data_IF_713404108138
#
_entry.id   IF_713404108138
#
_cell.length_a   1.000
_cell.length_b   1.000
_cell.length_c   1.000
_cell.angle_alpha   90.00
_cell.angle_beta   90.00
_cell.angle_gamma   90.00
#
_symmetry.space_group_name_H-M   'P 1'
#
loop_
_entity.id
_entity.type
_entity.pdbx_description
1 polymer ?
#
# COMPACT_ATOMS: atom_id res chain seq x y z
N UNK A 1 -15.19 16.51 4.22
CA UNK A 1 -14.31 16.11 5.10
C UNK A 1 -14.93 14.36 5.90
N UNK A 2 -15.80 14.26 5.97
CA UNK A 2 -16.50 12.79 5.99
C UNK A 2 -15.86 11.82 5.00
N UNK A 3 -15.54 12.21 4.20
CA UNK A 3 -15.21 10.69 2.71
C UNK A 3 -13.77 10.69 4.07
N UNK A 4 -12.99 11.83 4.26
CA UNK A 4 -11.31 11.19 5.00
C UNK A 4 -11.87 10.73 5.89
N UNK A 5 -12.96 11.06 7.39
CA UNK A 5 -12.63 10.35 8.45
C UNK A 5 -12.94 9.11 8.35
N UNK A 6 -13.63 8.55 7.38
CA UNK A 6 -14.02 7.57 7.35
C UNK A 6 -12.51 6.30 7.08
N UNK A 7 -11.59 6.87 6.35
CA UNK A 7 -10.26 6.18 6.15
C UNK A 7 -8.76 6.52 6.38
N UNK A 8 -8.81 7.97 6.91
CA UNK A 8 -7.59 8.41 7.40
C UNK A 8 -7.72 8.88 8.92
N UNK A 9 -9.08 9.75 9.22
CA UNK A 9 -9.02 10.26 10.50
C UNK A 9 -8.00 11.16 11.15
N UNK A 10 -7.53 12.12 9.93
CA UNK A 10 -6.60 13.53 10.09
C UNK A 10 -7.43 14.54 10.67
N UNK A 11 -8.78 14.51 10.45
CA UNK A 11 -9.47 16.04 10.83
C UNK A 11 -10.17 15.68 12.00
N UNK A 12 -9.86 16.61 12.89
CA UNK A 12 -11.34 16.69 13.73
C UNK A 12 -12.47 17.93 13.24
N UNK A 13 -13.64 17.59 13.23
CA UNK A 13 -15.06 18.42 12.24
C UNK A 13 -14.82 19.60 13.18
N UNK A 14 -14.70 19.32 15.22
CA UNK A 14 -14.58 20.24 15.75
C UNK A 14 -14.02 21.59 15.80
N UNK A 15 -12.46 21.68 15.00
CA UNK A 15 -11.67 22.14 14.93
C UNK A 15 -11.21 22.44 13.20
N UNK A 16 -11.25 21.52 12.04
CA UNK A 16 -10.79 21.78 11.27
C UNK A 16 -12.01 22.08 9.89
N UNK A 17 -12.92 23.44 10.24
CA UNK A 17 -13.51 23.56 9.17
C UNK A 17 -13.13 24.32 8.19
N UNK A 18 -13.92 24.14 6.90
CA UNK A 18 -13.73 25.04 5.92
C UNK A 18 -12.52 26.27 6.12
N UNK A 19 -12.91 27.50 7.16
CA UNK A 19 -12.62 29.06 7.77
C UNK A 19 -11.73 28.41 8.64
N UNK A 20 -11.43 27.64 9.10
CA UNK A 20 -10.42 27.08 10.14
C UNK A 20 -9.03 26.90 8.80
N UNK A 21 -9.06 25.78 8.01
CA UNK A 21 -8.32 25.41 6.64
C UNK A 21 -8.31 26.44 6.17
N UNK A 22 -8.96 26.80 5.66
CA UNK A 22 -8.97 28.15 4.83
C UNK A 22 -7.73 29.42 5.18
N UNK A 23 -8.12 29.84 6.38
CA UNK A 23 -7.23 30.86 7.43
C UNK A 23 -5.77 30.37 7.90
N UNK A 24 -5.85 29.18 7.91
CA UNK A 24 -4.61 28.58 8.65
C UNK A 24 -3.57 27.92 7.58
N UNK A 25 -3.60 27.27 6.44
CA UNK A 25 -3.26 26.49 5.83
C UNK A 25 -3.49 26.29 4.13
N UNK A 26 -3.51 26.93 3.00
CA UNK A 26 -3.64 26.98 1.66
C UNK A 26 -3.06 26.21 1.34
N UNK A 27 -1.63 25.17 1.66
CA UNK A 27 -1.62 23.79 1.01
C UNK A 27 -2.01 23.00 1.24
N UNK A 28 -2.75 22.75 2.54
CA UNK A 28 -3.69 21.86 3.02
C UNK A 28 -4.64 21.69 2.24
N UNK A 29 -5.50 22.97 2.46
CA UNK A 29 -6.71 23.64 1.33
C UNK A 29 -6.51 22.82 -0.06
N UNK A 30 -6.04 23.51 -0.86
CA UNK A 30 -5.54 23.01 -2.04
C UNK A 30 -5.22 21.48 -2.35
N UNK A 31 -4.61 20.76 -1.32
CA UNK A 31 -4.39 18.81 -1.69
C UNK A 31 -5.45 18.57 -1.34
N UNK A 32 -6.58 18.87 0.00
CA UNK A 32 -7.48 18.20 0.02
C UNK A 32 -8.55 18.32 -1.26
N UNK A 33 -8.53 19.45 -1.63
CA UNK A 33 -9.43 19.77 -2.94
C UNK A 33 -9.32 19.01 -4.19
N UNK A 34 -7.61 19.08 -4.02
CA UNK A 34 -6.95 17.77 -5.37
C UNK A 34 -7.42 16.77 -5.14
N UNK A 35 -7.14 15.81 -4.25
CA UNK A 35 -7.55 14.83 -3.72
C UNK A 35 -9.32 14.24 -4.11
N UNK A 36 -9.83 15.43 -3.54
CA UNK A 36 -11.58 15.01 -4.14
C UNK A 36 -11.92 15.18 -5.36
N UNK A 37 -11.35 16.39 -5.90
CA UNK A 37 -11.47 16.83 -7.19
C UNK A 37 -11.04 15.45 -8.55
N UNK A 38 -9.97 15.41 -7.90
CA UNK A 38 -9.57 13.87 -9.01
C UNK A 38 -10.52 12.73 -8.61
N UNK A 39 -11.47 12.37 -7.79
CA UNK A 39 -11.84 10.99 -7.83
C UNK A 39 -13.46 11.39 -8.64
N UNK A 40 -14.10 12.36 -8.55
CA UNK A 40 -15.28 12.93 -9.15
C UNK A 40 -15.04 13.50 -10.65
N UNK A 41 -15.03 12.42 -11.67
CA UNK A 41 -15.41 12.61 -13.35
C UNK A 41 -15.70 14.32 -13.87
N UNK A 42 -16.58 14.60 -12.94
CA UNK A 42 -17.43 15.62 -13.31
C UNK A 42 -16.40 17.02 -13.04
N UNK A 43 -15.41 17.05 -12.08
CA UNK A 43 -14.35 17.71 -11.75
C UNK A 43 -13.03 17.67 -12.54
N UNK A 44 -12.97 16.70 -13.36
CA UNK A 44 -11.30 16.49 -14.61
C UNK A 44 -11.12 17.88 -14.62
N UNK A 45 -11.35 18.62 -14.75
CA UNK A 45 -10.71 20.25 -15.11
C UNK A 45 -10.30 20.61 -14.04
N UNK A 46 -11.07 20.76 -13.10
CA UNK A 46 -10.67 21.53 -12.00
C UNK A 46 -9.33 20.07 -11.21
N UNK A 47 -9.24 19.18 -11.53
CA UNK A 47 -8.41 18.27 -10.82
C UNK A 47 -7.13 18.02 -11.20
N UNK A 48 -7.40 18.96 -13.06
CA UNK A 48 -5.92 18.92 -13.54
C UNK A 48 -5.46 20.46 -13.31
N UNK A 49 -6.02 21.48 -12.86
CA UNK A 49 -5.65 22.33 -12.54
C UNK A 49 -4.98 22.81 -10.89
N UNK A 50 -5.90 21.70 -10.10
CA UNK A 50 -5.41 21.42 -8.70
C UNK A 50 -4.28 20.93 -8.91
N UNK A 51 -4.11 20.11 -9.42
CA UNK A 51 -2.86 18.76 -9.66
C UNK A 51 -1.85 19.91 -10.22
N UNK A 52 -1.90 20.88 -10.95
CA UNK A 52 -0.61 21.70 -11.78
C UNK A 52 -0.29 22.87 -10.96
N UNK A 53 -1.38 23.51 -9.99
CA UNK A 53 -0.88 24.09 -9.09
C UNK A 53 -0.10 23.48 -7.37
N UNK A 54 -0.73 22.36 -7.39
CA UNK A 54 0.13 21.56 -6.31
C UNK A 54 1.13 20.80 -6.46
N UNK A 55 1.62 20.25 -7.86
CA UNK A 55 3.26 20.14 -7.92
C UNK A 55 3.88 21.29 -8.65
N UNK A 56 3.47 22.72 -9.11
CA UNK A 56 4.25 23.28 -10.10
C UNK A 56 4.58 24.48 -8.65
N UNK A 57 3.19 24.78 -7.82
CA UNK A 57 3.16 25.92 -7.21
C UNK A 57 3.21 25.20 -5.24
N UNK A 58 2.65 24.73 -4.94
CA UNK A 58 2.62 24.15 -3.33
C UNK A 58 3.85 23.39 -2.90
N UNK A 59 4.00 22.99 -3.66
CA UNK A 59 5.14 21.92 -3.50
C UNK A 59 6.31 22.53 -3.45
N UNK A 60 6.92 22.98 -4.45
CA UNK A 60 7.82 24.10 -4.23
C UNK A 60 8.07 24.71 -3.46
N UNK A 61 7.00 25.51 -3.15
CA UNK A 61 6.76 26.80 -2.28
C UNK A 61 7.17 26.04 -0.49
N UNK A 62 6.83 25.04 -0.37
CA UNK A 62 6.84 24.36 0.97
C UNK A 62 8.30 24.56 1.29
N UNK A 63 9.21 23.79 0.07
CA UNK A 63 10.86 23.19 0.02
C UNK A 63 11.52 24.74 -0.29
N UNK A 64 11.50 25.58 -1.04
CA UNK A 64 11.99 26.95 -1.18
C UNK A 64 11.72 27.80 -0.29
N UNK A 65 10.49 27.78 0.30
CA UNK A 65 10.57 29.17 1.27
C UNK A 65 10.33 28.51 3.21
N UNK A 66 11.05 26.96 3.13
CA UNK A 66 11.01 26.28 4.16
C UNK A 66 9.56 26.33 5.36
N UNK A 67 8.65 26.26 4.58
CA UNK A 67 7.22 26.62 5.44
C UNK A 67 7.42 25.13 6.35
N UNK A 68 6.48 25.41 7.61
CA UNK A 68 6.18 24.04 8.48
C UNK A 68 5.25 24.50 9.42
N UNK A 69 4.52 23.63 9.56
CA UNK A 69 3.62 23.38 9.88
C UNK A 69 2.85 22.23 10.35
N UNK A 70 1.94 22.04 11.17
CA UNK A 70 0.48 20.20 11.19
C UNK A 70 0.11 20.02 10.06
N UNK A 71 -0.51 21.44 9.68
CA UNK A 71 -0.60 21.18 8.15
C UNK A 71 -0.97 21.10 6.99
N UNK A 72 0.47 21.54 7.13
CA UNK A 72 2.00 20.95 6.05
C UNK A 72 1.97 19.14 6.26
N UNK A 73 2.72 18.99 7.29
CA UNK A 73 2.80 17.69 7.26
C UNK A 73 1.19 16.60 7.04
N UNK A 74 0.95 17.10 6.91
CA UNK A 74 -0.78 16.57 6.60
C UNK A 74 -1.10 16.17 5.27
N UNK A 75 -0.84 17.69 4.33
CA UNK A 75 -0.90 17.92 3.13
C UNK A 75 0.48 17.09 2.39
N UNK A 76 1.70 16.80 2.88
CA UNK A 76 2.22 16.12 2.24
C UNK A 76 2.30 14.78 2.80
N UNK A 77 1.12 13.99 3.65
CA UNK A 77 0.66 12.90 4.04
C UNK A 77 -0.58 12.41 3.21
N UNK A 78 -1.36 13.43 2.87
CA UNK A 78 -2.10 13.32 1.72
C UNK A 78 -1.64 13.09 0.40
N UNK A 79 -0.70 13.67 -0.23
CA UNK A 79 -0.29 13.82 -1.39
C UNK A 79 0.46 12.14 -1.61
N UNK A 80 1.44 11.86 -0.65
CA UNK A 80 1.90 10.46 -0.26
C UNK A 80 1.22 9.33 -0.42
N UNK A 81 -0.36 9.48 -0.08
CA UNK A 81 -1.36 8.78 0.44
C UNK A 81 -2.23 8.17 -1.12
N UNK A 82 -2.45 9.30 -1.85
CA UNK A 82 -2.84 9.52 -2.51
C UNK A 82 -2.31 10.17 -4.55
N UNK A 83 -1.06 9.36 -4.05
CA UNK A 83 0.34 9.74 -5.30
C UNK A 83 -0.29 9.08 -6.74
N UNK A 84 -0.48 9.23 -7.76
CA UNK A 84 -0.78 8.91 -8.84
C UNK A 84 -0.07 7.52 -8.66
N UNK A 85 0.01 6.20 -8.80
CA UNK A 85 0.68 4.93 -9.27
C UNK A 85 1.56 5.61 -10.70
N UNK A 86 2.38 5.62 -10.71
CA UNK A 86 3.50 5.81 -11.78
C UNK A 86 3.74 4.48 -12.81
N UNK A 87 4.68 4.24 -13.64
CA UNK A 87 4.47 2.63 -14.85
C UNK A 87 6.09 2.44 -14.41
N UNK A 88 6.92 3.55 -14.05
CA UNK A 88 7.75 3.37 -13.80
C UNK A 88 8.11 3.69 -11.96
N UNK A 89 8.86 2.71 -11.33
CA UNK A 89 9.40 2.71 -9.66
C UNK A 89 10.09 4.24 -9.66
N UNK A 90 11.34 4.24 -10.74
CA UNK A 90 11.73 5.40 -10.07
C UNK A 90 11.01 6.93 -10.40
N UNK A 91 9.77 7.19 -10.85
CA UNK A 91 9.07 7.82 -10.85
C UNK A 91 7.84 7.93 -9.59
N UNK A 92 7.78 7.13 -9.05
CA UNK A 92 7.01 6.90 -7.76
C UNK A 92 7.55 7.82 -6.30
N UNK A 93 7.04 8.96 -6.52
CA UNK A 93 6.87 10.18 -5.66
C UNK A 93 6.34 10.02 -4.18
N UNK A 94 5.82 8.96 -3.83
CA UNK A 94 5.32 8.64 -2.14
C UNK A 94 6.45 8.83 -0.93
N UNK A 95 7.11 7.85 -1.29
CA UNK A 95 8.37 7.79 -0.75
C UNK A 95 8.87 8.94 -0.26
N UNK A 96 9.44 10.31 -1.37
CA UNK A 96 9.60 11.26 -1.30
C UNK A 96 8.81 12.12 -0.49
N UNK A 97 7.33 12.09 -1.17
CA UNK A 97 6.38 13.26 -0.10
C UNK A 97 6.36 12.78 1.49
N UNK A 98 6.03 11.51 2.03
CA UNK A 98 6.33 11.28 2.96
C UNK A 98 7.66 11.34 4.22
N UNK A 99 8.82 10.87 3.34
CA UNK A 99 10.19 11.61 3.75
C UNK A 99 10.25 13.30 3.70
N UNK A 100 9.74 13.89 3.48
CA UNK A 100 9.51 15.23 3.16
C UNK A 100 8.48 15.32 4.33
N UNK A 101 7.36 14.86 4.84
CA UNK A 101 6.18 14.99 5.90
C UNK A 101 7.13 14.68 6.94
N UNK A 102 7.66 13.63 7.10
CA UNK A 102 8.56 12.90 8.01
C UNK A 102 9.81 14.07 8.67
N UNK A 103 10.12 14.85 7.94
CA UNK A 103 11.35 15.68 8.14
C UNK A 103 10.37 17.11 8.62
N UNK A 104 9.43 17.86 7.88
CA UNK A 104 8.58 18.86 8.67
C UNK A 104 8.32 18.73 10.15
N UNK A 105 7.75 17.45 10.16
CA UNK A 105 7.09 16.71 11.80
C UNK A 105 8.24 16.88 12.68
N UNK A 106 9.74 16.59 11.99
CA UNK A 106 10.93 16.36 13.14
C UNK A 106 11.33 18.22 13.45
N UNK A 107 10.73 18.86 12.33
CA UNK A 107 11.71 20.31 12.41
C UNK A 107 10.82 21.23 13.33
N UNK A 108 9.11 20.57 13.52
CA UNK A 108 8.60 21.16 14.78
C UNK A 108 8.10 20.48 15.55
N UNK A 109 9.24 19.47 15.87
CA UNK A 109 8.93 18.81 17.44
C UNK A 109 7.98 17.88 17.21
N UNK A 110 7.22 17.03 16.49
CA UNK A 110 6.09 16.77 16.27
C UNK A 110 6.20 15.36 16.98
N UNK A 111 6.99 14.79 16.88
CA UNK A 111 7.45 13.74 18.04
C UNK A 111 6.85 14.00 19.30
N UNK A 112 7.55 14.72 19.73
CA UNK A 112 7.04 14.91 21.63
C UNK A 112 5.47 15.11 21.87
N UNK A 113 4.68 15.39 20.61
CA UNK A 113 3.26 15.71 21.55
C UNK A 113 2.04 14.64 22.12
N UNK A 114 3.04 13.72 21.71
CA UNK A 114 2.16 12.75 22.96
C UNK A 114 2.97 12.45 24.36
N UNK A 115 3.62 12.90 24.42
CA UNK A 115 4.58 12.73 25.66
C UNK A 115 4.43 14.28 26.50
N UNK A 116 3.96 15.34 25.94
CA UNK A 116 3.49 16.53 26.34
C UNK A 116 2.64 15.95 27.26
N UNK A 117 3.16 17.04 28.80
CA UNK A 117 2.17 16.54 30.12
C UNK A 117 0.38 17.63 29.71
N UNK A 118 -0.84 16.90 29.96
CA UNK A 118 -1.73 17.82 29.77
C UNK A 118 -1.97 18.93 30.81
N UNK A 119 -1.78 20.26 30.30
CA UNK A 119 -2.04 21.59 30.64
C UNK A 119 -3.01 21.56 31.23
N UNK A 120 -3.90 21.46 32.46
CA UNK A 120 -4.54 21.72 33.02
C UNK A 120 -5.63 23.04 32.80
N UNK A 121 -4.83 23.74 32.83
CA UNK A 121 -5.01 25.34 32.07
C UNK A 121 -5.27 25.90 30.80
N UNK A 122 -5.34 24.80 30.04
CA UNK A 122 -5.06 24.54 28.27
C UNK A 122 -6.63 25.11 27.73
N UNK A 123 -7.05 26.02 27.48
CA UNK A 123 -8.15 26.08 26.64
C UNK A 123 -8.69 25.13 26.14
N UNK A 124 -9.83 25.03 25.87
CA UNK A 124 -10.69 23.72 25.09
C UNK A 124 -10.06 24.34 23.29
N UNK A 125 -9.70 24.83 23.01
CA UNK A 125 -9.32 25.27 21.43
C UNK A 125 -7.61 24.78 21.39
N UNK A 126 -6.85 25.37 22.44
CA UNK A 126 -5.91 25.14 22.63
C UNK A 126 -5.87 23.21 22.76
N UNK A 127 -5.99 22.58 23.62
CA UNK A 127 -6.32 21.01 23.87
C UNK A 127 -6.82 20.24 22.53
N UNK A 128 -7.95 21.27 21.57
CA UNK A 128 -8.42 20.67 20.37
C UNK A 128 -6.98 20.68 19.20
N UNK A 129 -5.89 21.45 19.31
CA UNK A 129 -5.06 22.11 18.70
C UNK A 129 -3.72 20.96 18.62
N UNK A 130 -3.61 20.57 20.18
CA UNK A 130 -2.84 19.90 20.47
C UNK A 130 -3.02 18.38 20.40
N UNK A 131 -4.64 17.76 20.13
CA UNK A 131 -4.90 16.56 19.61
C UNK A 131 -5.13 16.88 18.04
N UNK A 132 -4.81 17.36 17.34
CA UNK A 132 -4.71 17.61 15.71
C UNK A 132 -2.79 17.19 15.76
N UNK A 133 -2.16 18.10 16.34
CA UNK A 133 -0.83 17.83 16.33
C UNK A 133 -0.21 15.70 16.76
N UNK A 134 -1.16 15.47 17.34
CA UNK A 134 -1.15 14.15 17.84
C UNK A 134 -1.56 13.41 16.58
N UNK A 135 -2.96 13.68 16.24
CA UNK A 135 -3.29 12.64 15.40
C UNK A 135 -2.53 12.94 13.59
N UNK A 136 -1.82 14.30 13.51
CA UNK A 136 -0.84 14.06 12.66
C UNK A 136 0.11 13.24 13.00
N UNK A 137 0.89 13.07 13.57
CA UNK A 137 1.72 12.48 14.31
C UNK A 137 1.97 10.79 14.18
N UNK A 138 0.45 10.08 14.81
CA UNK A 138 -0.06 8.89 14.77
C UNK A 138 -0.48 7.78 13.19
N UNK A 139 -1.00 9.40 12.63
CA UNK A 139 -1.04 9.22 10.88
C UNK A 139 0.53 9.06 10.19
N UNK A 140 1.09 9.81 10.72
CA UNK A 140 2.41 10.11 10.03
C UNK A 140 2.78 8.91 10.20
N UNK A 141 3.46 8.14 11.91
CA UNK A 141 3.79 7.03 11.73
C UNK A 141 3.12 5.86 10.80
N UNK A 142 1.98 5.32 11.15
CA UNK A 142 1.05 4.50 10.29
C UNK A 142 1.16 4.36 8.45
N UNK A 143 1.44 5.81 7.94
CA UNK A 143 1.81 6.13 6.93
C UNK A 143 3.08 5.54 6.74
N UNK A 144 3.81 5.66 7.38
CA UNK A 144 5.40 5.21 7.07
C UNK A 144 5.46 3.81 7.28
N UNK A 145 5.10 3.44 8.38
CA UNK A 145 5.08 1.78 8.13
C UNK A 145 4.24 1.00 7.64
N UNK A 146 3.30 1.20 6.65
CA UNK A 146 2.85 0.75 5.71
C UNK A 146 3.37 1.16 4.28
N UNK A 147 3.76 2.21 4.10
CA UNK A 147 4.52 2.30 2.50
C UNK A 147 6.11 1.58 2.69
N UNK A 148 6.51 1.77 3.80
CA UNK A 148 7.57 1.26 3.99
C UNK A 148 8.21 -0.11 3.83
N UNK A 149 6.82 -1.15 4.68
CA UNK A 149 6.69 -2.59 4.66
C UNK A 149 6.12 -2.54 2.88
N UNK A 150 5.21 -2.21 2.33
CA UNK A 150 4.64 -1.89 0.59
C UNK A 150 6.27 -1.76 -0.23
N UNK A 151 6.86 -1.42 0.43
CA UNK A 151 8.28 -0.91 -0.93
C UNK A 151 9.60 -1.56 -0.16
N UNK A 152 9.64 -2.65 0.69
CA UNK A 152 10.47 -3.10 0.95
C UNK A 152 12.18 -2.36 1.82
N UNK A 153 11.15 -1.11 2.27
CA UNK A 153 12.35 -0.07 2.45
C UNK A 153 12.67 -0.19 4.00
N UNK A 154 13.19 0.37 4.53
CA UNK A 154 13.78 0.72 6.41
C UNK A 154 13.04 1.83 6.40
N UNK A 155 12.40 1.50 7.78
CA UNK A 155 11.97 3.23 8.34
C UNK A 155 12.93 4.16 8.54
N UNK A 156 12.35 5.45 8.11
CA UNK A 156 12.65 6.16 8.62
C UNK A 156 12.32 7.28 9.73
N UNK A 157 11.63 6.79 10.39
CA UNK A 157 11.34 7.38 11.65
C UNK A 157 12.01 6.84 12.84
N UNK A 158 12.50 7.40 13.57
CA UNK A 158 13.46 6.85 15.16
C UNK A 158 12.40 5.32 15.79
N UNK A 159 13.25 4.78 16.16
CA UNK A 159 12.85 3.71 16.89
C UNK A 159 11.89 4.32 18.24
N UNK A 160 10.71 3.66 18.26
CA UNK A 160 9.67 4.54 19.29
C UNK A 160 8.71 3.22 19.26
N UNK A 161 8.36 3.15 20.79
CA UNK A 161 7.19 2.41 21.39
C UNK A 161 6.12 2.83 21.61
N UNK A 162 5.54 3.66 20.04
CA UNK A 162 4.18 4.47 19.76
C UNK A 162 3.15 4.30 20.60
N UNK A 163 2.99 2.35 20.61
CA UNK A 163 1.62 2.00 21.15
C UNK A 163 1.69 2.44 22.74
N UNK A 164 2.59 2.08 23.35
CA UNK A 164 2.82 2.19 24.90
C UNK A 164 2.13 3.82 25.15
N UNK A 165 2.71 4.85 23.72
CA UNK A 165 2.52 6.11 24.07
C UNK A 165 0.76 6.42 23.88
N UNK A 166 0.16 6.04 23.29
CA UNK A 166 -1.15 6.38 22.41
C UNK A 166 -2.16 5.61 23.02
N UNK A 167 -1.35 4.25 24.14
CA UNK A 167 -2.58 2.82 24.22
C UNK A 167 -4.12 3.66 24.70
N UNK A 168 -4.01 4.51 25.79
CA UNK A 168 -5.31 5.57 26.48
C UNK A 168 -5.48 7.15 25.75
N UNK A 169 -4.61 7.04 24.18
CA UNK A 169 -4.94 8.37 24.11
C UNK A 169 -6.21 9.08 23.37
N UNK A 170 -6.87 7.55 23.34
CA UNK A 170 -8.39 7.31 22.90
C UNK A 170 -9.62 7.52 24.03
N UNK A 171 -9.25 7.65 25.59
CA UNK A 171 -9.86 7.62 26.21
C UNK A 171 -10.01 9.47 26.89
N UNK A 172 -8.97 9.78 25.97
CA UNK A 172 -9.33 11.24 26.81
C UNK A 172 -10.81 12.40 26.13
N UNK A 173 -11.52 13.23 27.31
CA UNK A 173 -12.94 13.89 26.96
C UNK A 173 -13.21 14.64 25.76
N UNK A 174 -11.85 14.58 24.81
CA UNK A 174 -11.52 15.18 23.68
C UNK A 174 -11.45 14.39 22.54
N UNK A 175 -11.81 13.00 22.70
CA UNK A 175 -11.26 11.92 21.59
C UNK A 175 -12.44 12.13 20.98
N UNK A 176 -12.43 11.64 19.46
CA UNK A 176 -12.99 11.18 18.49
C UNK A 176 -13.40 9.22 18.48
N UNK A 177 -14.83 9.10 18.19
CA UNK A 177 -14.99 7.46 17.59
C UNK A 177 -13.47 7.31 16.70
N UNK A 178 -13.18 8.16 16.00
CA UNK A 178 -11.80 7.68 14.64
C UNK A 178 -10.32 7.53 15.75
N UNK A 179 -10.62 7.94 16.63
CA UNK A 179 -9.05 7.98 17.75
C UNK A 179 -8.98 5.99 18.20
N UNK A 180 -10.22 6.10 18.29
CA UNK A 180 -10.49 4.20 18.56
C UNK A 180 -9.45 3.71 17.34
N UNK A 181 -10.26 3.85 16.26
CA UNK A 181 -9.49 3.41 15.00
C UNK A 181 -8.03 3.58 15.48
N UNK A 182 -7.73 5.01 15.39
CA UNK A 182 -5.76 5.42 15.15
C UNK A 182 -5.13 4.17 15.91
N UNK A 183 -5.69 4.49 17.54
CA UNK A 183 -5.06 3.25 18.36
C UNK A 183 -5.18 1.79 17.93
N UNK A 184 -6.11 1.43 17.69
CA UNK A 184 -6.22 0.19 17.05
C UNK A 184 -5.05 -0.40 15.89
N UNK A 185 -5.03 0.33 14.97
CA UNK A 185 -4.34 0.50 13.77
C UNK A 185 -2.50 0.26 14.38
N UNK A 186 -2.37 1.24 15.34
CA UNK A 186 -1.35 1.43 16.31
C UNK A 186 -0.46 0.38 16.54
N UNK A 187 -1.35 -0.39 17.07
CA UNK A 187 -1.24 -1.58 18.11
C UNK A 187 -1.04 -2.83 16.98
N UNK A 188 -2.09 -2.55 15.91
CA UNK A 188 -2.01 -3.85 15.18
C UNK A 188 -0.39 -3.84 14.33
N UNK A 189 0.04 -2.89 13.98
CA UNK A 189 1.32 -2.37 13.23
C UNK A 189 2.34 -3.16 13.86
N UNK A 190 2.23 -2.58 15.61
CA UNK A 190 2.79 -2.98 16.69
C UNK A 190 2.80 -4.54 16.63
N UNK A 191 1.80 -5.17 16.55
CA UNK A 191 2.19 -6.57 16.15
C UNK A 191 2.70 -7.02 15.38
N UNK A 192 2.66 -6.37 14.16
CA UNK A 192 3.43 -6.79 12.96
C UNK A 192 4.50 -6.84 13.26
N UNK A 193 4.87 -5.76 13.34
CA UNK A 193 6.24 -5.09 13.65
C UNK A 193 7.29 -6.02 14.86
N UNK A 194 6.79 -6.38 15.55
CA UNK A 194 7.10 -7.40 16.55
C UNK A 194 7.16 -8.52 16.23
N UNK A 195 6.02 -8.93 15.21
CA UNK A 195 6.01 -10.44 14.89
C UNK A 195 7.75 -10.77 13.58
N UNK A 196 7.62 -9.75 12.97
CA UNK A 196 8.22 -9.65 11.52
C UNK A 196 9.96 -9.47 12.71
N UNK A 197 10.60 -8.87 13.34
CA UNK A 197 12.03 -9.12 14.11
C UNK A 197 11.61 -10.28 15.28
N UNK A 198 10.74 -10.77 15.70
CA UNK A 198 10.84 -12.32 16.15
C UNK A 198 11.32 -13.33 15.71
N UNK A 199 10.67 -13.32 14.09
CA UNK A 199 10.64 -14.33 13.12
C UNK A 199 12.37 -14.39 12.82
N UNK A 200 13.06 -13.18 12.27
CA UNK A 200 14.39 -12.83 12.49
C UNK A 200 15.37 -13.32 13.46
N UNK A 201 14.62 -13.54 14.73
CA UNK A 201 15.42 -13.95 15.68
C UNK A 201 15.10 -15.75 16.34
N UNK A 202 14.17 -16.37 15.59
CA UNK A 202 14.18 -17.58 15.70
C UNK A 202 14.76 -18.35 15.32
N UNK A 203 15.56 -19.48 16.22
CA UNK A 203 15.88 -20.59 15.25
C UNK A 203 15.07 -21.74 14.33
N UNK A 204 15.79 -22.14 12.97
CA UNK A 204 14.87 -23.06 12.16
C UNK A 204 13.84 -23.85 13.11
N UNK A 205 13.06 -24.05 12.67
CA UNK A 205 12.00 -25.38 12.95
C UNK A 205 10.90 -24.97 14.25
N UNK A 206 11.21 -23.23 14.65
CA UNK A 206 9.70 -22.84 15.69
C UNK A 206 9.11 -22.37 14.47
N UNK A 207 8.61 -22.34 13.85
CA UNK A 207 7.31 -22.32 12.64
C UNK A 207 5.92 -22.22 13.25
N UNK A 208 6.05 -23.41 13.60
CA UNK A 208 4.44 -23.63 14.50
C UNK A 208 4.34 -22.70 15.72
N UNK A 209 5.43 -22.55 16.13
CA UNK A 209 5.25 -21.80 17.34
C UNK A 209 4.90 -20.40 17.56
N UNK A 210 5.56 -19.83 15.80
CA UNK A 210 6.00 -18.72 15.33
C UNK A 210 4.00 -18.39 15.00
N UNK A 211 3.84 -19.48 14.03
CA UNK A 211 2.45 -19.22 13.86
C UNK A 211 1.07 -19.12 14.81
N UNK A 212 1.48 -19.37 15.77
CA UNK A 212 0.66 -19.41 16.51
C UNK A 212 0.44 -18.03 17.45
N UNK A 213 1.49 -17.99 17.39
CA UNK A 213 1.60 -16.71 18.29
C UNK A 213 1.10 -15.78 17.42
N UNK A 214 1.45 -15.58 16.19
CA UNK A 214 0.58 -14.28 15.48
C UNK A 214 -0.56 -14.34 15.60
N UNK A 215 -1.49 -15.52 15.31
CA UNK A 215 -2.69 -15.90 15.38
C UNK A 215 -3.18 -15.68 16.56
N UNK A 216 -2.49 -15.47 17.38
CA UNK A 216 -2.93 -15.72 19.35
C UNK A 216 -3.12 -13.52 19.33
N UNK A 217 -2.00 -13.05 19.11
CA UNK A 217 -2.15 -11.77 18.93
C UNK A 217 -2.96 -10.81 17.95
N UNK A 218 -3.35 -11.73 16.97
CA UNK A 218 -3.96 -11.31 15.65
C UNK A 218 -5.59 -11.77 16.11
N UNK A 219 -5.71 -12.22 17.39
CA UNK A 219 -7.30 -12.37 17.60
C UNK A 219 -7.34 -11.93 18.87
N UNK A 220 -6.01 -11.55 19.82
CA UNK A 220 -6.21 -10.79 20.66
C UNK A 220 -7.15 -9.52 20.53
N UNK A 221 -5.89 -8.81 19.15
CA UNK A 221 -6.37 -7.75 18.66
C UNK A 221 -7.77 -7.26 18.20
N UNK A 222 -8.46 -8.28 17.74
CA UNK A 222 -9.54 -8.67 17.31
C UNK A 222 -10.55 -8.54 18.03
N UNK A 223 -10.79 -9.22 19.40
CA UNK A 223 -11.11 -9.16 20.35
C UNK A 223 -11.43 -7.73 21.39
N UNK A 224 -10.38 -7.62 21.14
CA UNK A 224 -10.41 -5.81 21.88
C UNK A 224 -10.96 -4.70 21.21
N UNK A 225 -10.69 -5.01 20.14
CA UNK A 225 -11.27 -3.80 19.10
C UNK A 225 -11.98 -3.74 18.35
N UNK A 226 -12.65 -5.16 18.36
CA UNK A 226 -14.20 -5.20 18.40
C UNK A 226 -15.31 -5.45 18.73
N UNK A 227 -14.90 -5.32 20.13
CA UNK A 227 -16.15 -5.21 21.42
C UNK A 227 -15.61 -4.50 22.19
N UNK A 228 -14.37 -3.81 22.20
CA UNK A 228 -14.64 -2.08 22.70
C UNK A 228 -15.74 -0.88 22.17
N UNK A 229 -16.89 -1.49 20.99
CA UNK A 229 -17.71 -0.40 20.61
C UNK A 229 -18.71 -1.15 21.18
N UNK A 230 -19.78 0.22 22.26
CA UNK A 230 -21.28 -0.14 22.21
C UNK A 230 -22.42 -0.37 20.70
N UNK A 231 -23.22 -1.25 21.27
CA UNK A 231 -23.70 -2.23 19.90
C UNK A 231 -24.52 -1.10 19.54
N UNK A 232 -24.97 -0.43 19.36
CA UNK A 232 -25.31 1.23 18.44
C UNK A 232 -24.18 1.66 18.08
N UNK A 233 -22.99 1.80 17.92
CA UNK A 233 -22.07 2.43 17.24
C UNK A 233 -20.82 1.98 16.53
N UNK A 234 -20.83 2.18 15.32
CA UNK A 234 -19.86 1.82 14.20
C UNK A 234 -18.75 2.96 13.78
N UNK A 235 -17.90 2.25 14.07
CA UNK A 235 -16.55 2.88 13.53
C UNK A 235 -16.00 2.45 12.29
N UNK A 236 -16.11 3.25 11.44
CA UNK A 236 -16.41 2.76 9.61
C UNK A 236 -14.73 2.33 9.33
N UNK A 237 -13.90 3.05 10.15
CA UNK A 237 -12.39 2.02 10.16
C UNK A 237 -12.35 0.56 10.61
N UNK A 238 -13.07 0.47 11.82
CA UNK A 238 -12.86 -0.95 12.50
C UNK A 238 -14.24 -1.55 11.86
N UNK A 239 -15.04 -1.38 10.65
CA UNK A 239 -15.46 -2.60 9.74
C UNK A 239 -14.76 -3.26 8.90
N UNK A 240 -13.71 -2.65 8.53
CA UNK A 240 -12.39 -3.41 8.17
C UNK A 240 -11.45 -4.17 8.60
N UNK A 241 -11.54 -4.30 9.98
CA UNK A 241 -10.78 -5.17 11.37
C UNK A 241 -11.09 -6.50 10.50
N UNK A 242 -11.39 -6.84 9.76
CA UNK A 242 -11.72 -8.55 9.41
C UNK A 242 -10.63 -8.24 7.79
N UNK A 243 -10.74 -7.47 6.73
CA UNK A 243 -9.58 -7.04 6.21
C UNK A 243 -8.05 -7.01 7.01
N UNK A 244 -7.89 -5.94 7.20
CA UNK A 244 -7.04 -5.69 8.75
C UNK A 244 -6.25 -7.18 9.34
N UNK A 245 -7.04 -7.73 9.70
CA UNK A 245 -6.31 -9.00 10.07
C UNK A 245 -5.85 -10.08 9.32
N UNK A 246 -6.95 -10.72 7.97
CA UNK A 246 -6.41 -11.27 7.17
C UNK A 246 -5.13 -11.11 6.63
N UNK A 247 -5.32 -9.69 6.05
CA UNK A 247 -3.72 -9.45 5.49
C UNK A 247 -2.24 -9.29 6.72
N UNK A 248 -2.81 -8.50 7.75
CA UNK A 248 -1.66 -9.04 8.47
C UNK A 248 -0.94 -10.54 9.06
N UNK A 249 -2.69 -11.22 8.96
CA UNK A 249 -1.77 -12.65 9.38
C UNK A 249 -1.44 -13.38 7.73
N UNK A 250 -1.83 -13.21 6.14
CA UNK A 250 -1.19 -13.26 4.93
C UNK A 250 0.30 -13.31 5.45
N UNK A 251 0.67 -11.59 5.49
CA UNK A 251 2.12 -11.17 5.50
C UNK A 251 2.81 -12.12 6.42
N UNK A 252 2.05 -11.70 7.74
CA UNK A 252 3.24 -12.86 8.90
C UNK A 252 3.30 -14.30 8.66
N UNK A 253 2.28 -14.87 8.07
CA UNK A 253 2.27 -16.46 7.85
C UNK A 253 3.27 -16.57 6.16
N UNK A 254 2.98 -15.72 5.70
CA UNK A 254 4.16 -15.42 4.25
C UNK A 254 5.40 -15.90 4.64
N UNK A 255 6.31 -15.01 5.65
CA UNK A 255 7.30 -15.30 6.03
C UNK A 255 8.10 -16.32 6.08
N UNK A 256 7.30 -17.42 7.14
CA UNK A 256 7.45 -18.53 7.19
C UNK A 256 7.73 -19.48 5.65
N UNK A 257 6.57 -19.21 4.63
CA UNK A 257 6.98 -20.08 3.71
C UNK A 257 8.33 -19.64 2.49
N UNK A 258 8.71 -18.22 3.04
CA UNK A 258 9.71 -17.78 2.49
C UNK A 258 11.29 -18.68 2.59
N UNK A 259 11.22 -18.84 3.57
CA UNK A 259 13.06 -19.19 4.58
C UNK A 259 12.87 -20.69 4.30
N UNK A 260 11.81 -21.46 3.78
CA UNK A 260 12.30 -22.99 3.51
C UNK A 260 11.80 -23.06 2.08
N UNK A 261 12.41 -24.43 1.72
CA UNK A 261 12.07 -24.66 0.14
C UNK A 261 10.18 -25.57 0.37
N UNK A 262 9.81 -25.34 -0.48
CA UNK A 262 8.44 -25.71 -0.53
C UNK A 262 7.72 -27.51 -0.42
N UNK A 263 8.96 -28.31 -0.34
CA UNK A 263 8.59 -29.44 0.37
C UNK A 263 8.54 -29.61 1.87
N UNK A 264 8.91 -28.08 2.19
CA UNK A 264 9.01 -28.40 3.89
C UNK A 264 7.74 -27.58 4.73
N UNK A 265 7.17 -26.65 3.92
CA UNK A 265 6.12 -26.03 3.95
C UNK A 265 4.56 -27.01 5.07
N UNK A 266 5.08 -26.35 6.27
CA UNK A 266 3.65 -27.16 7.13
C UNK A 266 2.43 -26.69 6.47
N UNK A 267 1.87 -27.97 6.38
CA UNK A 267 0.49 -28.17 5.85
C UNK A 267 -0.59 -27.09 6.56
N UNK A 268 -0.35 -27.10 7.69
CA UNK A 268 -1.02 -25.94 9.09
C UNK A 268 -1.06 -24.79 8.44
N UNK A 269 0.26 -24.12 8.15
CA UNK A 269 0.83 -22.62 7.92
C UNK A 269 0.10 -22.19 6.32
N UNK A 270 -0.08 -23.28 5.53
CA UNK A 270 -1.02 -23.49 4.20
C UNK A 270 -2.33 -23.20 4.64
N UNK A 271 -3.07 -23.99 5.19
CA UNK A 271 -3.93 -23.73 5.65
C UNK A 271 -4.21 -22.70 6.39
N UNK A 272 -3.74 -22.12 7.20
CA UNK A 272 -4.12 -21.00 7.97
C UNK A 272 -4.20 -19.52 6.52
N UNK A 273 -3.34 -19.53 5.70
CA UNK A 273 -3.00 -18.49 4.64
C UNK A 273 -4.00 -18.48 3.78
N UNK A 274 -4.78 -20.14 3.35
CA UNK A 274 -5.24 -19.97 2.37
C UNK A 274 -6.91 -19.69 3.03
N UNK A 275 -7.43 -19.77 4.08
CA UNK A 275 -8.32 -19.50 5.12
C UNK A 275 -8.45 -17.78 4.75
N UNK A 276 -7.58 -17.27 5.41
CA UNK A 276 -6.84 -16.24 5.82
C UNK A 276 -7.31 -15.00 4.68
N UNK A 277 -6.84 -15.65 3.19
CA UNK A 277 -6.51 -14.95 1.60
C UNK A 277 -7.82 -14.84 0.92
N UNK A 278 -8.71 -16.28 1.45
CA UNK A 278 -10.15 -16.81 0.86
C UNK A 278 -11.07 -15.47 1.87
N UNK A 279 -10.42 -15.36 2.77
CA UNK A 279 -11.55 -14.86 4.39
C UNK A 279 -11.08 -13.25 3.23
N UNK A 280 -10.35 -12.68 3.02
CA UNK A 280 -9.98 -11.32 2.52
C UNK A 280 -10.85 -11.00 1.15
N UNK A 281 -10.56 -11.74 0.76
CA UNK A 281 -11.01 -11.87 -1.01
C UNK A 281 -12.74 -11.59 -1.26
N UNK A 282 -13.00 -12.62 -0.21
CA UNK A 282 -14.66 -12.46 0.58
C UNK A 282 -14.92 -11.26 0.75
N UNK A 283 -14.59 -10.76 1.79
CA UNK A 283 -14.66 -9.58 2.73
C UNK A 283 -14.64 -8.22 2.13
N UNK A 284 -13.59 -8.10 0.81
CA UNK A 284 -13.55 -7.19 0.69
C UNK A 284 -14.23 -6.15 -0.57
N UNK A 285 -14.66 -6.60 -1.49
CA UNK A 285 -15.87 -6.26 -2.02
C UNK A 285 -17.32 -5.90 -1.37
N UNK A 286 -17.72 -6.94 -0.79
CA UNK A 286 -18.83 -6.14 0.47
C UNK A 286 -18.65 -5.13 1.50
N UNK A 287 -17.36 -4.86 1.65
CA UNK A 287 -16.84 -3.61 3.06
C UNK A 287 -16.76 -2.27 1.95
N UNK A 288 -15.86 -2.59 0.89
CA UNK A 288 -14.89 -1.69 0.08
C UNK A 288 -15.63 -1.81 -1.65
N UNK A 289 -17.23 -1.68 -1.45
CA UNK A 289 -17.74 -1.73 -3.20
C UNK A 289 -16.55 -0.39 -3.60
N UNK A 290 -16.66 -0.51 -5.24
CA UNK A 290 -16.61 0.46 -6.12
C UNK A 290 -16.46 2.14 -5.11
N UNK A 291 -17.79 2.16 -5.26
CA UNK A 291 -18.29 3.91 -4.43
C UNK A 291 -17.80 4.25 -3.01
N UNK A 292 -17.30 3.30 -2.44
CA UNK A 292 -16.52 3.56 -1.09
C UNK A 292 -15.08 3.23 -1.29
N UNK A 293 -14.26 2.45 -2.42
CA UNK A 293 -13.20 2.31 -2.94
C UNK A 293 -12.72 3.61 -3.40
N UNK A 294 -13.07 4.28 -4.30
CA UNK A 294 -12.69 5.22 -5.32
C UNK A 294 -12.00 6.27 -4.45
N UNK A 295 -12.72 6.67 -2.75
CA UNK A 295 -12.03 7.69 -1.71
C UNK A 295 -11.14 6.75 -0.84
N UNK A 296 -10.67 5.43 -1.31
CA UNK A 296 -9.55 4.95 -0.40
C UNK A 296 -8.07 4.83 -1.18
N UNK A 297 -7.54 5.46 0.01
CA UNK A 297 -5.43 5.63 0.10
C UNK A 297 -4.94 4.59 -0.69
N UNK A 298 -3.58 4.96 -1.26
CA UNK A 298 -3.36 3.60 -2.12
C UNK A 298 -3.03 2.20 -1.26
N UNK A 299 -2.90 2.55 -0.40
CA UNK A 299 -2.80 0.92 0.75
C UNK A 299 -3.84 -0.19 0.76
N UNK A 300 -4.71 0.54 0.37
CA UNK A 300 -5.83 -0.49 0.37
C UNK A 300 -6.34 -1.53 -1.06
N UNK A 301 -5.66 -0.29 -2.42
CA UNK A 301 -5.46 -1.15 -3.72
C UNK A 301 -4.11 -2.23 -3.49
N UNK A 302 -2.96 -1.38 -3.55
CA UNK A 302 -2.19 -2.34 -2.89
C UNK A 302 -2.54 -3.60 -2.30
N UNK A 303 -2.98 -3.41 -0.67
CA UNK A 303 -3.24 -4.67 -0.28
C UNK A 303 -4.12 -5.54 -0.81
N UNK A 304 -5.34 -5.63 -1.25
CA UNK A 304 -6.05 -6.08 -2.17
C UNK A 304 -5.60 -6.71 -2.97
N UNK A 305 -4.87 -5.95 -3.87
CA UNK A 305 -3.69 -6.51 -5.06
C UNK A 305 -2.52 -7.85 -4.78
N UNK A 306 -2.08 -7.54 -3.55
CA UNK A 306 -1.28 -8.66 -2.87
C UNK A 306 -2.05 -9.74 -2.72
N UNK A 307 -3.13 -9.81 -1.87
CA UNK A 307 -4.04 -10.75 -1.44
C UNK A 307 -4.59 -11.79 -2.72
N UNK A 308 -4.68 -10.78 -4.26
CA UNK A 308 -5.11 -11.49 -5.19
C UNK A 308 -3.75 -12.43 -5.55
N UNK A 309 -2.65 -11.84 -5.89
CA UNK A 309 -0.91 -12.69 -6.18
C UNK A 309 -1.06 -13.71 -5.06
N UNK A 310 -1.44 -13.84 -3.54
CA UNK A 310 -1.34 -14.81 -2.97
C UNK A 310 -1.91 -16.09 -3.27
N UNK A 311 -3.86 -15.53 -3.43
CA UNK A 311 -4.65 -16.57 -3.86
C UNK A 311 -4.08 -17.25 -5.25
N UNK A 312 -3.74 -16.73 -6.15
CA UNK A 312 -3.47 -16.88 -7.52
C UNK A 312 -2.36 -17.82 -7.20
N UNK A 313 -1.42 -17.91 -6.12
CA UNK A 313 -0.30 -18.96 -6.06
C UNK A 313 -0.98 -19.90 -5.03
N UNK A 314 -1.72 -19.85 -4.19
CA UNK A 314 -2.56 -20.76 -3.44
C UNK A 314 -3.25 -21.40 -4.67
N UNK A 315 -3.96 -21.60 -5.31
CA UNK A 315 -4.59 -22.28 -6.29
C UNK A 315 -3.55 -23.02 -7.24
N UNK A 316 -2.46 -22.66 -7.41
CA UNK A 316 -1.56 -23.24 -8.30
C UNK A 316 -1.07 -24.29 -7.27
N UNK A 317 -1.15 -24.33 -5.73
CA UNK A 317 -0.61 -25.42 -5.00
C UNK A 317 -1.97 -26.81 -4.78
N UNK A 318 -3.07 -26.09 -5.49
CA UNK A 318 -4.19 -27.62 -5.54
C UNK A 318 -4.37 -28.97 -5.37
N UNK A 319 -3.14 -29.00 -6.30
CA UNK A 319 -3.08 -30.69 -6.43
C UNK A 319 -1.20 -31.30 -5.77
N UNK A 320 -0.81 -29.86 -4.64
CA UNK A 320 0.10 -30.84 -3.47
C UNK A 320 -0.78 -30.63 -2.24
N UNK A 321 -2.02 -29.17 -1.88
CA UNK A 321 -2.49 -29.39 -0.62
C UNK A 321 -4.08 -29.47 -0.99
N UNK A 322 -4.47 -30.73 -1.22
CA UNK A 322 -5.94 -31.04 -1.10
C UNK A 322 -6.78 -30.33 -0.32
N UNK A 323 -6.80 -29.58 0.58
CA UNK A 323 -7.44 -28.66 1.13
C UNK A 323 -7.86 -27.30 0.40
N UNK A 324 -6.59 -26.72 -0.69
CA UNK A 324 -7.27 -26.05 -1.56
C UNK A 324 -7.90 -26.01 -2.82
N UNK A 325 -9.13 -25.48 -2.49
CA UNK A 325 -9.95 -24.70 -3.55
C UNK A 325 -10.08 -23.86 -4.81
N UNK A 326 -8.87 -24.11 -5.38
CA UNK A 326 -8.60 -23.30 -6.24
C UNK A 326 -9.56 -22.51 -7.20
N UNK A 327 -10.38 -23.19 -7.80
CA UNK A 327 -11.28 -22.75 -8.29
C UNK A 327 -12.03 -21.43 -7.92
N UNK A 328 -12.69 -21.93 -6.19
CA UNK A 328 -13.02 -20.76 -5.77
C UNK A 328 -11.90 -19.58 -5.38
N UNK A 329 -10.65 -20.16 -4.82
CA UNK A 329 -10.07 -18.90 -4.66
C UNK A 329 -9.79 -17.76 -6.08
N UNK A 330 -9.70 -18.47 -7.33
CA UNK A 330 -9.78 -17.71 -8.64
C UNK A 330 -11.13 -16.59 -9.23
N UNK A 331 -12.17 -17.49 -8.47
CA UNK A 331 -13.48 -16.77 -8.62
C UNK A 331 -13.98 -15.34 -7.20
N UNK A 332 -13.25 -15.62 -6.61
CA UNK A 332 -12.91 -14.69 -5.22
C UNK A 332 -11.93 -13.64 -6.09
N UNK A 333 -10.75 -13.91 -6.41
CA UNK A 333 -10.07 -13.02 -7.27
C UNK A 333 -10.72 -12.12 -8.16
N UNK A 334 -11.61 -12.97 -9.05
CA UNK A 334 -12.73 -12.21 -10.33
C UNK A 334 -13.49 -11.05 -9.41
N UNK A 335 -14.17 -11.58 -8.54
CA UNK A 335 -14.95 -10.87 -7.51
C UNK A 335 -14.15 -9.39 -7.13
N UNK A 336 -12.92 -9.22 -6.81
CA UNK A 336 -12.18 -8.08 -6.27
C UNK A 336 -11.62 -7.31 -7.60
N UNK A 337 -11.39 -8.16 -8.71
CA UNK A 337 -11.29 -7.69 -9.90
C UNK A 337 -12.35 -6.82 -10.62
N UNK A 338 -13.57 -7.14 -10.63
CA UNK A 338 -14.18 -6.51 -11.14
C UNK A 338 -15.34 -5.43 -9.69
N UNK A 339 -14.43 -5.28 -8.85
CA UNK A 339 -14.69 -4.19 -7.75
C UNK A 339 -13.53 -3.23 -8.36
N UNK A 340 -12.50 -3.59 -9.08
CA UNK A 340 -11.76 -2.54 -9.47
C UNK A 340 -11.91 -1.88 -10.45
N UNK A 341 -12.31 -2.65 -11.33
CA UNK A 341 -13.25 -2.22 -13.06
C UNK A 341 -14.59 -1.41 -12.52
N UNK A 342 -14.97 -1.73 -11.73
CA UNK A 342 -16.52 -0.94 -11.42
C UNK A 342 -16.25 0.42 -10.97
N UNK A 343 -14.69 0.49 -9.89
CA UNK A 343 -14.04 1.82 -9.25
C UNK A 343 -13.50 2.66 -10.75
N UNK A 344 -13.02 1.92 -11.25
CA UNK A 344 -11.93 2.42 -12.40
C UNK A 344 -13.22 3.26 -13.69
N UNK A 345 -14.03 2.60 -13.66
CA UNK A 345 -15.39 3.08 -14.48
C UNK A 345 -16.11 4.20 -13.85
N UNK A 346 -15.84 4.65 -12.53
CA UNK A 346 -16.49 5.54 -12.04
C UNK A 346 -15.80 6.57 -11.51
N UNK A 347 -14.20 6.60 -12.02
CA UNK A 347 -12.91 7.50 -11.74
C UNK A 347 -12.26 8.45 -13.34
N UNK A 348 -11.65 8.96 -12.96
CA UNK A 348 -10.77 9.55 -13.64
C UNK A 348 -9.13 8.62 -14.10
N UNK A 349 -9.07 8.76 -15.31
CA UNK A 349 -7.92 7.56 -15.75
C UNK A 349 -6.72 7.79 -15.34
N UNK A 350 -6.35 9.10 -15.08
CA UNK A 350 -5.04 9.43 -13.77
C UNK A 350 -4.65 8.80 -12.49
N UNK A 351 -5.94 7.89 -12.19
CA UNK A 351 -6.20 7.40 -10.56
C UNK A 351 -5.69 5.97 -10.43
N UNK A 352 -5.56 6.07 -9.24
CA UNK A 352 -5.08 3.88 -8.87
C UNK A 352 -5.92 3.48 -9.25
N UNK A 353 -6.87 3.28 -9.28
CA UNK A 353 -8.12 2.35 -9.78
C UNK A 353 -7.44 1.59 -11.42
N UNK A 354 -7.33 2.90 -12.02
CA UNK A 354 -6.81 2.13 -13.44
C UNK A 354 -5.55 1.59 -13.35
N UNK A 355 -4.58 2.25 -12.55
CA UNK A 355 -3.30 1.30 -12.67
C UNK A 355 -3.61 -0.32 -12.18
N UNK A 356 -4.03 -0.16 -10.94
CA UNK A 356 -4.45 -1.35 -10.30
C UNK A 356 -5.44 -2.25 -10.75
N UNK A 357 -5.73 -2.15 -12.04
CA UNK A 357 -6.91 -2.47 -12.38
C UNK A 357 -5.95 -3.60 -13.43
N UNK A 358 -5.06 -2.55 -14.58
CA UNK A 358 -4.12 -3.02 -15.57
C UNK A 358 -3.43 -4.25 -14.69
N UNK A 359 -2.55 -4.16 -13.38
CA UNK A 359 -2.07 -5.14 -13.16
C UNK A 359 -2.38 -6.45 -12.88
N UNK A 360 -3.86 -5.94 -12.00
CA UNK A 360 -4.00 -7.21 -11.85
C UNK A 360 -5.16 -8.23 -13.15
N UNK A 361 -5.02 -7.43 -13.88
CA UNK A 361 -5.33 -7.80 -15.43
C UNK A 361 -4.24 -8.96 -16.06
N UNK A 362 -3.22 -8.30 -15.79
CA UNK A 362 -2.30 -9.10 -15.86
C UNK A 362 -1.94 -10.21 -15.39
N UNK A 363 -2.26 -10.21 -13.93
CA UNK A 363 -1.79 -11.23 -13.01
C UNK A 363 -2.66 -12.32 -12.98
N UNK A 364 -4.31 -12.19 -13.78
CA UNK A 364 -5.18 -13.41 -14.11
C UNK A 364 -5.17 -13.51 -15.62
N UNK A 365 -4.39 -13.09 -16.72
CA UNK A 365 -3.94 -13.31 -17.88
C UNK A 365 -2.98 -14.38 -17.85
N UNK A 366 -1.89 -14.28 -16.93
CA UNK A 366 -0.91 -15.16 -17.38
C UNK A 366 -1.46 -16.70 -16.97
N UNK A 367 -2.09 -16.48 -15.80
CA UNK A 367 -3.06 -18.71 -15.37
C UNK A 367 -3.20 -18.69 -16.58
N UNK A 368 -3.77 -17.96 -17.30
CA UNK A 368 -4.46 -18.61 -18.59
C UNK A 368 -3.75 -19.11 -19.43
N UNK A 369 -2.66 -18.92 -19.50
CA UNK A 369 -1.52 -19.37 -20.78
C UNK A 369 -0.86 -20.31 -20.27
N UNK A 370 -1.09 -20.36 -18.56
CA UNK A 370 -0.27 -21.62 -18.35
C UNK A 370 -1.09 -22.91 -18.12
N UNK A 371 -2.63 -23.39 -18.70
CA UNK A 371 -3.02 -24.41 -19.21
C UNK A 371 -2.74 -24.82 -19.89
N UNK A 372 -2.17 -26.31 -20.25
CA UNK A 372 -1.76 -27.01 -21.26
C UNK A 372 -2.66 -26.85 -22.40
N UNK A 373 -1.80 -27.01 -23.81
CA UNK A 373 -2.57 -26.61 -24.60
C UNK A 373 -3.25 -27.98 -25.62
N UNK A 374 -4.39 -28.05 -25.23
CA UNK A 374 -5.69 -29.56 -25.29
C UNK A 374 -6.90 -29.71 -24.40
N UNK A 375 -7.56 -28.35 -24.75
CA UNK A 375 -8.65 -28.15 -24.24
C UNK A 375 -9.92 -27.32 -25.44
N UNK A 376 -9.41 -26.88 -26.58
CA UNK A 376 -10.35 -26.18 -28.07
C UNK A 376 -9.85 -26.13 -28.95
N UNK A 377 -9.40 -26.90 -29.84
CA UNK A 377 -9.46 -26.74 -31.17
C UNK A 377 -10.81 -27.23 -31.85
N UNK A 378 -11.73 -26.73 -32.04
CA UNK A 378 -12.38 -26.50 -33.83
C UNK A 378 -12.91 -25.21 -34.14
N UNK A 379 -12.63 -25.15 -35.55
CA UNK A 379 -13.21 -23.95 -36.19
C UNK A 379 -13.21 -22.47 -35.68
N UNK A 380 -12.59 -21.59 -36.46
CA UNK A 380 -12.94 -21.39 -38.12
C UNK A 380 -11.62 -20.82 -38.83
N UNK A 381 -11.17 -20.89 -39.85
CA UNK A 381 -10.65 -21.28 -40.87
C UNK A 381 -10.90 -19.92 -42.10
N UNK A 382 -10.04 -19.36 -42.30
CA UNK A 382 -10.16 -18.56 -43.71
C UNK A 382 -9.12 -17.91 -44.37
N UNK A 383 -8.27 -17.77 -45.06
CA UNK A 383 -7.80 -16.38 -45.68
C UNK A 383 -6.37 -16.23 -45.67
N UNK A 384 -5.30 -16.67 -45.60
CA UNK A 384 -3.82 -15.68 -45.81
C UNK A 384 -4.03 -15.02 -47.04
N UNK A 385 -2.87 -13.57 -47.14
CA UNK A 385 -2.25 -13.49 -48.39
C UNK A 385 -0.54 -12.64 -47.79
N UNK A 386 0.43 -13.45 -48.03
CA UNK A 386 1.96 -13.09 -48.52
C UNK A 386 2.48 -12.46 -49.27
N UNK A 387 3.63 -11.14 -48.81
CA UNK A 387 4.29 -10.60 -49.47
C UNK A 387 5.60 -9.95 -48.64
N UNK A 388 6.17 -10.55 -48.10
CA UNK A 388 7.43 -10.69 -48.57
C UNK A 388 8.72 -9.42 -48.15
N UNK A 389 9.90 -9.70 -47.51
CA UNK A 389 11.19 -8.72 -47.47
C UNK A 389 12.20 -9.15 -47.96
N UNK A 390 12.82 -8.52 -48.30
CA UNK A 390 14.29 -8.69 -47.94
C UNK A 390 14.93 -7.55 -47.27
N UNK A 391 16.09 -7.80 -46.71
CA UNK A 391 17.01 -6.78 -45.54
C UNK A 391 18.33 -6.71 -46.81
N UNK A 392 19.47 -6.47 -46.10
CA UNK A 392 19.33 -5.10 -44.64
C UNK A 392 21.02 -4.06 -45.38
N UNK A 393 20.79 -2.81 -44.06
CA UNK A 393 21.75 -2.31 -44.00
C UNK A 393 22.86 -1.40 -44.47
N UNK A 394 23.57 -0.49 -44.18
CA UNK A 394 23.69 0.11 -43.07
C UNK A 394 24.81 1.11 -43.36
N UNK A 395 25.12 2.41 -42.11
CA UNK A 395 26.13 3.47 -41.89
C UNK A 395 24.70 4.86 -41.56
N UNK A 396 25.53 5.19 -40.54
CA UNK A 396 26.80 5.60 -39.72
C UNK A 396 26.97 6.88 -38.94
N UNK A 397 27.55 7.23 -38.18
CA UNK A 397 28.56 8.38 -37.80
C UNK A 397 27.17 9.88 -37.49
N UNK A 398 28.07 10.80 -36.65
CA UNK A 398 28.55 11.30 -35.55
C UNK A 398 28.10 12.07 -34.55
N UNK A 399 28.99 12.24 -33.15
CA UNK A 399 29.96 13.05 -32.70
C UNK A 399 30.25 13.04 -31.46
N UNK A 400 31.16 12.94 -31.05
CA UNK A 400 32.35 12.92 -30.19
C UNK A 400 33.36 13.70 -29.28
N UNK A 401 33.46 13.41 -27.96
CA UNK A 401 34.61 13.82 -27.19
C UNK A 401 35.14 15.30 -26.91
N UNK A 402 35.37 15.70 -25.89
CA UNK A 402 36.80 15.63 -25.38
C UNK A 402 36.71 16.03 -23.47
N UNK A 403 37.31 14.44 -23.49
CA UNK A 403 39.09 14.50 -22.85
C UNK A 403 39.25 15.30 -21.76
N UNK A 404 40.04 14.85 -20.56
CA UNK A 404 40.34 13.50 -19.95
C UNK A 404 41.39 13.59 -19.08
N UNK A 405 41.30 12.77 -18.12
CA UNK A 405 42.49 12.59 -16.98
C UNK A 405 42.25 11.84 -15.68
N UNK A 406 43.60 10.61 -15.71
CA UNK A 406 43.53 9.90 -14.74
C UNK A 406 43.25 8.71 -14.54
N UNK A 407 43.91 7.73 -14.89
CA UNK A 407 43.35 6.26 -14.21
C UNK A 407 45.29 5.32 -13.89
N UNK A 408 45.18 4.56 -13.30
CA UNK A 408 44.63 3.78 -12.78
C UNK A 408 44.28 2.74 -11.04
N UNK A 409 43.77 2.37 -10.40
CA UNK A 409 43.49 1.32 -9.42
C UNK A 409 42.47 0.61 -9.85
N UNK A 410 43.41 -0.87 -10.08
CA UNK A 410 42.65 -2.15 -10.60
C UNK A 410 41.32 -2.99 -9.58
N UNK A 411 40.52 -3.07 -9.87
CA UNK A 411 39.46 -3.65 -9.54
C UNK A 411 39.01 -4.16 -10.35
N UNK A 412 38.92 -5.64 -10.50
CA UNK A 412 38.13 -6.31 -11.60
C UNK A 412 36.61 -6.45 -11.74
N UNK A 413 36.65 -6.16 -13.01
CA UNK A 413 35.02 -5.97 -13.54
C UNK A 413 34.37 -7.14 -13.77
N UNK A 414 33.10 -8.13 -12.89
CA UNK A 414 32.79 -9.19 -13.80
C UNK A 414 32.13 -8.82 -15.32
N UNK A 415 32.43 -10.25 -15.94
CA UNK A 415 31.77 -10.22 -17.36
C UNK A 415 30.29 -9.37 -17.64
N UNK A 416 30.90 -8.40 -18.86
CA UNK A 416 29.87 -7.70 -19.61
C UNK A 416 28.46 -8.93 -20.63
N UNK A 417 28.52 -10.03 -19.80
CA UNK A 417 27.60 -10.98 -20.77
C UNK A 417 26.36 -11.23 -19.94
N UNK A 418 25.52 -10.23 -19.62
CA UNK A 418 24.47 -10.73 -18.65
C UNK A 418 23.65 -9.59 -18.51
N UNK A 419 23.37 -9.53 -20.31
CA UNK A 419 22.07 -8.67 -20.51
C UNK A 419 21.59 -8.53 -21.75
N UNK A 420 21.25 -10.27 -21.87
CA UNK A 420 20.92 -10.80 -23.12
C UNK A 420 19.59 -11.72 -22.29
N UNK A 421 18.17 -11.08 -22.80
CA UNK A 421 17.13 -11.71 -22.58
C UNK A 421 16.98 -12.80 -21.31
N UNK A 422 16.18 -12.10 -19.67
CA UNK A 422 16.10 -12.75 -19.00
C UNK A 422 14.60 -13.54 -19.92
N UNK A 423 13.89 -14.64 -20.36
CA UNK A 423 13.00 -15.48 -20.47
C UNK A 423 12.77 -15.74 -18.58
N UNK A 424 11.30 -15.56 -18.33
CA UNK A 424 10.81 -16.13 -16.91
C UNK A 424 10.96 -17.00 -16.46
N UNK A 425 11.89 -17.62 -15.89
CA UNK A 425 11.94 -18.65 -15.29
C UNK A 425 10.56 -19.60 -14.67
N UNK A 426 10.30 -20.91 -15.28
CA UNK A 426 9.15 -21.12 -14.64
C UNK A 426 8.99 -21.42 -13.11
N UNK A 427 9.68 -20.92 -12.19
CA UNK A 427 10.01 -21.34 -10.30
C UNK A 427 9.23 -19.88 -9.67
N UNK A 428 8.03 -19.95 -10.34
CA UNK A 428 7.14 -18.66 -9.09
C UNK A 428 6.74 -19.44 -8.03
N UNK A 429 7.84 -19.79 -7.07
CA UNK A 429 7.62 -20.34 -5.97
C UNK A 429 7.55 -18.90 -4.90
N UNK A 430 6.99 -19.25 -3.58
CA UNK A 430 7.00 -17.97 -2.23
C UNK A 430 8.01 -17.58 -2.12
N UNK A 431 9.48 -18.00 -2.30
CA UNK A 431 10.52 -17.22 -2.27
C UNK A 431 10.92 -15.76 -2.71
N UNK A 432 9.59 -15.14 -3.16
CA UNK A 432 9.91 -14.12 -3.94
C UNK A 432 8.31 -13.15 -3.31
N UNK A 433 7.76 -13.37 -2.26
CA UNK A 433 7.05 -12.53 -1.33
C UNK A 433 7.78 -11.49 -0.82
N UNK A 434 8.29 -11.33 -0.11
CA UNK A 434 9.52 -10.16 0.18
C UNK A 434 9.95 -9.26 -1.14
N UNK A 435 10.20 -9.86 -2.67
CA UNK A 435 9.83 -9.63 -3.89
C UNK A 435 8.22 -8.62 -4.14
N UNK A 436 7.08 -9.55 -4.07
CA UNK A 436 6.35 -9.16 -4.38
C UNK A 436 5.90 -7.84 -2.92
N UNK A 437 6.13 -7.98 -2.10
CA UNK A 437 6.26 -6.95 -0.67
C UNK A 437 6.53 -5.34 -1.50
N UNK A 438 7.82 -5.51 -2.29
CA UNK A 438 8.69 -4.17 -2.92
C UNK A 438 8.36 -4.38 -4.58
N UNK A 439 7.43 -5.52 -4.79
CA UNK A 439 6.75 -5.65 -5.86
C UNK A 439 5.26 -5.86 -6.99
N UNK A 440 4.81 -6.07 -5.57
CA UNK A 440 3.27 -5.22 -5.37
C UNK A 440 3.23 -3.95 -6.24
N UNK A 441 3.98 -3.33 -5.58
CA UNK A 441 4.18 -1.56 -6.02
C UNK A 441 4.82 -2.12 -7.07
N UNK A 442 6.05 -2.70 -7.54
CA UNK A 442 7.06 -2.83 -8.92
C UNK A 442 6.17 -2.94 -9.90
N UNK A 443 5.90 -4.34 -10.43
CA UNK A 443 5.05 -5.20 -11.12
C UNK A 443 3.75 -4.62 -11.43
N UNK A 444 3.05 -4.04 -10.11
CA UNK A 444 2.03 -3.05 -10.85
C UNK A 444 1.65 -1.98 -12.05
N UNK A 445 3.43 -1.30 -11.70
CA UNK A 445 3.54 -0.13 -12.56
C UNK A 445 4.55 -0.95 -13.93
N UNK A 446 5.64 -1.70 -13.66
CA UNK A 446 6.43 -2.45 -14.88
C UNK A 446 5.35 -2.85 -16.20
N UNK A 447 5.61 -2.73 -16.91
CA UNK A 447 4.57 -3.24 -18.71
C UNK A 447 4.95 -4.30 -18.92
N UNK A 448 5.77 -5.39 -18.65
CA UNK A 448 5.85 -6.77 -19.22
C UNK A 448 5.26 -7.66 -18.93
N UNK A 449 3.73 -7.78 -19.30
CA UNK A 449 2.59 -7.91 -20.44
C UNK A 449 2.32 -7.60 -21.72
N UNK A 450 2.49 -7.13 -21.96
CA UNK A 450 2.38 -6.75 -23.76
C UNK A 450 3.39 -7.21 -24.53
N UNK A 451 4.03 -8.32 -25.05
CA UNK A 451 4.76 -8.63 -25.65
C UNK A 451 4.46 -10.40 -25.68
#
# INVERSE_FOLDING_TARGET
MDTFEKTLAYFDPRLCTFDYIHSRSQSLLSVICFIVARVEPEFDSIARQLDHHVHQTVYPAILAHGFRSVEIVQALLLLAAFASPSENVREDRSWSLLSHAARVASEINLQACLSSRRDEHATRATRLEQRHAQRAWLNLWLHEFSLAQHTGRHSILAEQDLFSSCRDWHLDPLARDSDVALVSMVELRTIIKRNRHLFSLLPPGNDLFYAEQCKSQLRTWSQTWQNALPLSASISRLELSRLYVSHALVQLLGLVLHHQAKSQWPPSIVMDLYEASSTYLDVFPQRLAADRLVYCYNSMWVAASYQVIVAVRLAQLSSTFTFIDGTRLLQQCYRVYDCFSRAANQSIESTAPHCYLRFLGGVLRSLSHDAPPGATEEADTVSSSLEHSPNPDPIAETLVQLSQGQQPCAMEAPPSDMLAASELDPLLGFDDLEFFAWAGASLAQNDNFDT
#
